data_IF_845356036651
#
_entry.id   IF_845356036651
#
_cell.length_a   1.000
_cell.length_b   1.000
_cell.length_c   1.000
_cell.angle_alpha   90.00
_cell.angle_beta   90.00
_cell.angle_gamma   90.00
#
_symmetry.space_group_name_H-M   'P 1'
#
loop_
_entity.id
_entity.type
_entity.pdbx_description
1 polymer ?
#
# COMPACT_ATOMS: atom_id res chain seq x y z
N UNK A 1 -26.47 11.67 38.68
CA UNK A 1 -27.36 11.42 37.66
C UNK A 1 -27.74 12.36 36.90
N UNK A 2 -27.21 12.64 35.94
CA UNK A 2 -26.63 14.01 35.14
C UNK A 2 -27.48 13.91 34.13
N UNK A 3 -28.78 14.03 34.02
CA UNK A 3 -29.81 13.98 32.90
C UNK A 3 -29.73 14.95 31.47
N UNK A 4 -28.79 15.63 31.93
CA UNK A 4 -28.36 16.63 30.51
C UNK A 4 -27.59 15.80 29.52
N UNK A 5 -26.91 15.23 29.83
CA UNK A 5 -25.34 14.29 29.40
C UNK A 5 -26.45 12.97 27.98
N UNK A 6 -27.35 12.53 28.87
CA UNK A 6 -28.16 11.36 28.31
C UNK A 6 -28.47 12.06 27.40
N UNK A 7 -29.81 13.17 27.15
CA UNK A 7 -30.96 13.57 26.24
C UNK A 7 -29.57 14.54 24.81
N UNK A 8 -28.81 14.47 25.69
CA UNK A 8 -27.10 15.17 24.06
C UNK A 8 -26.93 14.03 23.08
N UNK A 9 -26.90 12.73 24.00
CA UNK A 9 -26.83 11.46 23.55
C UNK A 9 -27.46 11.02 22.71
N UNK A 10 -28.91 11.00 22.95
CA UNK A 10 -29.88 10.55 22.10
C UNK A 10 -30.25 11.43 20.99
N UNK A 11 -29.58 12.76 20.96
CA UNK A 11 -30.23 13.57 20.29
C UNK A 11 -28.96 13.21 18.82
N UNK A 12 -28.13 13.01 19.09
CA UNK A 12 -26.60 12.86 18.46
C UNK A 12 -26.85 11.57 17.80
N UNK A 13 -27.87 10.74 18.32
CA UNK A 13 -27.40 9.43 17.86
C UNK A 13 -29.15 9.82 16.99
N UNK A 14 -29.84 10.11 17.01
CA UNK A 14 -30.93 10.26 16.04
C UNK A 14 -30.74 10.95 14.99
N UNK A 15 -29.91 11.95 15.06
CA UNK A 15 -29.17 12.98 13.82
C UNK A 15 -28.39 11.82 12.98
N UNK A 16 -27.75 11.50 13.59
CA UNK A 16 -26.37 10.42 12.90
C UNK A 16 -27.06 9.26 12.17
N UNK A 17 -28.60 8.46 12.89
CA UNK A 17 -29.42 7.78 11.94
C UNK A 17 -30.27 8.09 11.11
N UNK A 18 -30.58 9.27 11.19
CA UNK A 18 -31.23 9.85 10.31
C UNK A 18 -30.52 10.54 8.84
N UNK A 19 -28.95 11.26 9.05
CA UNK A 19 -28.23 11.05 7.65
C UNK A 19 -27.77 9.78 7.45
N UNK A 20 -27.56 8.93 7.58
CA UNK A 20 -27.25 7.55 7.47
C UNK A 20 -28.67 7.21 6.82
N UNK A 21 -30.04 7.08 6.83
CA UNK A 21 -31.30 6.83 6.52
C UNK A 21 -31.06 7.93 5.33
N UNK A 22 -31.00 8.63 5.63
CA UNK A 22 -31.07 9.82 3.89
C UNK A 22 -29.80 8.85 2.94
N UNK A 23 -28.57 8.74 3.06
CA UNK A 23 -27.92 8.33 2.69
C UNK A 23 -28.59 7.02 1.67
N UNK A 24 -29.09 6.13 2.73
CA UNK A 24 -29.29 5.18 2.01
C UNK A 24 -30.87 4.98 1.02
N UNK A 25 -31.51 6.39 1.38
CA UNK A 25 -32.88 6.22 0.84
C UNK A 25 -32.47 7.17 -0.63
N UNK A 26 -31.29 7.87 -1.02
CA UNK A 26 -30.95 8.47 -1.94
C UNK A 26 -30.56 7.46 -2.87
N UNK A 27 -31.02 6.51 -3.29
CA UNK A 27 -30.08 5.53 -3.75
C UNK A 27 -29.20 6.03 -5.34
N UNK A 28 -27.91 4.81 -5.11
CA UNK A 28 -26.80 5.17 -5.45
C UNK A 28 -26.90 5.28 -6.92
N UNK A 29 -26.38 6.75 -7.58
CA UNK A 29 -26.37 7.31 -8.90
C UNK A 29 -25.96 6.20 -9.81
N UNK A 30 -26.59 5.89 -10.98
CA UNK A 30 -25.66 4.97 -11.90
C UNK A 30 -23.68 5.62 -11.79
N UNK A 31 -23.80 7.12 -11.85
CA UNK A 31 -22.47 7.57 -11.96
C UNK A 31 -21.90 7.05 -11.09
N UNK A 32 -22.00 7.12 -9.96
CA UNK A 32 -21.03 6.43 -8.44
C UNK A 32 -21.29 5.04 -8.72
N UNK A 33 -21.90 4.60 -9.01
CA UNK A 33 -21.89 2.76 -9.28
C UNK A 33 -20.92 2.54 -10.31
N UNK A 34 -20.55 2.82 -11.49
CA UNK A 34 -19.54 3.04 -12.30
C UNK A 34 -18.51 3.77 -12.09
N UNK A 35 -18.22 4.31 -11.04
CA UNK A 35 -17.08 5.16 -10.29
C UNK A 35 -16.68 4.10 -9.56
N UNK A 36 -17.37 3.71 -8.72
CA UNK A 36 -16.74 2.88 -7.95
C UNK A 36 -16.62 1.26 -8.23
N UNK A 37 -17.24 0.59 -9.40
CA UNK A 37 -16.79 -0.73 -10.11
C UNK A 37 -15.06 -0.25 -10.74
N UNK A 38 -15.42 0.73 -11.84
CA UNK A 38 -14.10 1.21 -12.71
C UNK A 38 -12.98 1.68 -11.34
N UNK A 39 -13.49 2.26 -10.61
CA UNK A 39 -12.11 2.86 -9.53
C UNK A 39 -11.64 1.80 -8.67
N UNK A 40 -12.56 0.85 -8.24
CA UNK A 40 -12.09 -0.83 -7.63
C UNK A 40 -11.81 -1.88 -8.24
N UNK A 41 -12.02 -1.84 -9.96
CA UNK A 41 -11.31 -2.65 -10.49
C UNK A 41 -9.59 -2.18 -10.57
N UNK A 42 -9.47 -0.85 -11.25
CA UNK A 42 -8.32 -0.06 -11.44
C UNK A 42 -7.41 -0.17 -10.01
N UNK A 43 -7.82 0.06 -8.69
CA UNK A 43 -7.36 -0.02 -7.76
C UNK A 43 -6.83 -1.26 -7.14
N UNK A 44 -7.69 -2.37 -7.11
CA UNK A 44 -7.61 -3.36 -7.05
C UNK A 44 -6.70 -4.32 -7.80
N UNK A 45 -6.32 -4.11 -9.10
CA UNK A 45 -5.55 -4.38 -10.15
C UNK A 45 -4.40 -3.42 -9.65
N UNK A 46 -4.01 -2.32 -9.67
CA UNK A 46 -3.02 -1.96 -8.97
C UNK A 46 -2.35 -2.36 -7.69
N UNK A 47 -2.94 -2.48 -6.90
CA UNK A 47 -2.53 -3.34 -5.52
C UNK A 47 -2.45 -4.84 -5.51
N UNK A 48 -2.78 -5.47 -6.16
CA UNK A 48 -2.69 -6.75 -6.79
C UNK A 48 -1.75 -6.78 -7.34
N UNK A 49 -1.19 -6.05 -8.47
CA UNK A 49 0.17 -6.02 -8.79
C UNK A 49 1.58 -5.54 -8.61
N UNK A 50 1.19 -5.29 -7.58
CA UNK A 50 2.14 -4.23 -6.50
C UNK A 50 2.47 -4.78 -5.84
N UNK A 51 1.51 -5.50 -4.75
CA UNK A 51 2.14 -6.88 -3.87
C UNK A 51 2.26 -8.14 -4.50
N UNK A 52 1.92 -8.36 -5.93
CA UNK A 52 2.91 -9.42 -6.81
C UNK A 52 4.05 -8.72 -7.33
N UNK A 53 4.49 -8.09 -7.44
CA UNK A 53 5.66 -7.19 -7.65
C UNK A 53 6.66 -7.37 -6.48
N UNK A 54 6.12 -6.63 -5.58
CA UNK A 54 6.71 -7.02 -4.23
C UNK A 54 6.95 -8.01 -3.64
N UNK A 55 6.43 -9.24 -3.91
CA UNK A 55 6.35 -10.65 -3.41
C UNK A 55 7.51 -11.10 -4.58
N UNK A 56 7.16 -10.91 -5.50
CA UNK A 56 8.35 -11.31 -6.68
C UNK A 56 9.54 -10.61 -6.28
N UNK A 57 9.56 -9.92 -5.95
CA UNK A 57 11.24 -9.19 -5.58
C UNK A 57 11.61 -9.80 -4.42
N UNK A 58 11.00 -10.50 -3.61
CA UNK A 58 11.39 -11.13 -2.01
C UNK A 58 11.65 -12.33 -2.76
N UNK A 59 11.03 -13.31 -3.24
CA UNK A 59 11.19 -14.74 -3.85
C UNK A 59 12.05 -15.07 -4.82
N UNK A 60 12.51 -13.63 -5.49
CA UNK A 60 13.15 -13.32 -7.19
C UNK A 60 14.85 -13.29 -6.31
N UNK A 61 15.67 -13.93 -6.20
CA UNK A 61 16.80 -13.67 -5.79
C UNK A 61 17.34 -12.38 -6.48
N UNK A 62 18.35 -11.64 -5.21
CA UNK A 62 18.57 -10.55 -5.46
C UNK A 62 19.56 -10.70 -6.34
N UNK A 63 18.95 -9.70 -7.71
CA UNK A 63 19.95 -10.05 -9.04
C UNK A 63 21.60 -10.14 -8.76
N UNK A 64 21.93 -11.80 -8.72
CA UNK A 64 23.56 -11.36 -8.23
C UNK A 64 24.02 -10.74 -9.44
N UNK A 65 24.88 -9.38 -8.94
CA UNK A 65 25.39 -8.86 -9.95
C UNK A 65 26.69 -10.01 -10.63
N UNK A 66 26.67 -10.49 -11.61
CA UNK A 66 27.54 -11.07 -12.38
C UNK A 66 28.74 -11.25 -11.43
N UNK A 67 28.98 -12.45 -10.33
CA UNK A 67 30.01 -12.46 -10.04
C UNK A 67 31.13 -12.40 -10.67
N UNK A 68 31.97 -10.81 -10.46
CA UNK A 68 32.87 -10.26 -11.10
C UNK A 68 33.98 -11.28 -10.54
N UNK A 69 34.25 -11.87 -12.08
CA UNK A 69 35.29 -12.81 -11.65
C UNK A 69 36.94 -12.41 -11.38
N UNK A 70 37.06 -13.22 -10.54
CA UNK A 70 38.07 -13.03 -9.62
C UNK A 70 39.39 -12.19 -10.30
N UNK A 71 39.85 -12.30 -11.53
CA UNK A 71 40.71 -11.36 -12.49
C UNK A 71 40.48 -9.88 -12.27
N UNK A 72 38.70 -9.72 -12.30
CA UNK A 72 38.28 -8.19 -12.64
C UNK A 72 38.43 -8.01 -11.24
N UNK A 73 38.05 -8.55 -10.67
CA UNK A 73 38.10 -8.06 -8.49
C UNK A 73 39.55 -8.12 -8.33
N UNK A 74 40.66 -8.99 -8.42
CA UNK A 74 41.87 -8.46 -8.30
C UNK A 74 42.35 -7.25 -9.50
N UNK A 75 41.90 -7.15 -10.43
CA UNK A 75 42.45 -5.87 -11.08
C UNK A 75 41.74 -4.69 -10.66
N UNK A 76 40.43 -4.24 -10.27
CA UNK A 76 40.21 -3.35 -9.94
C UNK A 76 40.40 -3.19 -8.52
N UNK A 77 40.91 -4.11 -7.21
CA UNK A 77 41.51 -3.69 -6.39
C UNK A 77 42.82 -3.00 -6.14
N UNK A 78 43.52 -3.60 -7.26
CA UNK A 78 44.99 -3.07 -7.78
C UNK A 78 45.08 -1.69 -8.56
N UNK A 79 44.11 -1.88 -9.22
CA UNK A 79 43.49 0.04 -9.39
C UNK A 79 42.97 1.11 -8.51
N UNK A 80 42.71 0.54 -7.32
CA UNK A 80 42.09 1.15 -6.31
C UNK A 80 42.65 1.31 -4.58
N UNK A 81 43.64 0.59 -5.28
CA UNK A 81 45.17 0.50 -4.41
C UNK A 81 45.07 0.05 -2.74
N UNK A 82 44.03 -1.20 -3.15
CA UNK A 82 43.73 -1.39 -2.05
C UNK A 82 44.66 -2.52 -1.78
N UNK A 83 45.60 -2.30 -0.45
CA UNK A 83 46.53 -3.70 0.18
C UNK A 83 45.77 -4.60 0.20
N UNK A 84 46.13 -5.83 -0.01
CA UNK A 84 45.24 -7.03 0.42
C UNK A 84 45.25 -7.11 2.25
N UNK A 85 44.00 -7.67 2.39
CA UNK A 85 44.12 -7.50 4.03
C UNK A 85 44.59 -8.50 4.41
N UNK A 86 45.42 -8.07 5.35
CA UNK A 86 46.62 -9.26 5.73
C UNK A 86 47.82 -9.07 5.22
N UNK A 87 48.45 -7.42 5.55
CA UNK A 87 49.35 -7.09 5.72
C UNK A 87 49.24 -5.73 7.01
#
# INVERSE_FOLDING_TARGET
MDADGDFEHEAQFERVTNVAKDVEVKGFNPGLVVLLIVGGLVLAFLVGNYLLYRYAQKTLPPKKKKPVSKKKMKKERLRQGVSAPGE
#
